data_IF_475875213080
#
_entry.id   IF_475875213080
#
_cell.length_a   1.000
_cell.length_b   1.000
_cell.length_c   1.000
_cell.angle_alpha   90.00
_cell.angle_beta   90.00
_cell.angle_gamma   90.00
#
_symmetry.space_group_name_H-M   'P 1'
#
loop_
_entity.id
_entity.type
_entity.pdbx_description
1 polymer ?
#
# COMPACT_ATOMS: atom_id res chain seq x y z
N UNK A 1 -13.73 -13.49 4.11
CA UNK A 1 -13.33 -12.16 3.23
C UNK A 1 -13.03 -11.23 4.68
N UNK A 2 -12.05 -11.24 5.48
CA UNK A 2 -12.31 -10.82 6.60
C UNK A 2 -12.45 -8.92 6.68
N UNK A 3 -11.94 -8.43 5.46
CA UNK A 3 -12.34 -6.75 4.78
C UNK A 3 -13.34 -6.47 5.06
N UNK A 4 -14.44 -7.36 3.99
CA UNK A 4 -15.56 -7.02 4.41
C UNK A 4 -16.23 -7.02 5.96
N UNK A 5 -16.20 -8.28 6.57
CA UNK A 5 -16.52 -8.27 7.54
C UNK A 5 -15.99 -6.88 9.00
N UNK A 6 -15.52 -5.76 8.87
CA UNK A 6 -14.98 -4.95 9.04
C UNK A 6 -14.22 -5.14 10.67
N UNK A 7 -13.20 -6.83 10.21
CA UNK A 7 -12.28 -7.45 11.41
C UNK A 7 -11.22 -6.86 10.72
N UNK A 8 -10.91 -5.68 10.82
CA UNK A 8 -9.34 -4.63 10.67
C UNK A 8 -8.04 -5.40 10.98
N UNK A 9 -8.03 -5.60 11.81
CA UNK A 9 -7.00 -6.19 13.17
C UNK A 9 -6.53 -7.50 12.44
N UNK A 10 -7.44 -8.78 12.05
CA UNK A 10 -7.41 -9.64 11.45
C UNK A 10 -6.93 -9.76 9.77
N UNK A 11 -7.42 -8.50 9.54
CA UNK A 11 -6.66 -8.49 8.11
C UNK A 11 -5.45 -7.98 7.89
N UNK A 12 -4.84 -6.86 8.91
CA UNK A 12 -3.74 -6.15 9.00
C UNK A 12 -2.62 -7.72 9.75
N UNK A 13 -3.23 -8.35 10.44
CA UNK A 13 -2.17 -9.57 10.81
C UNK A 13 -1.88 -10.68 9.37
N UNK A 14 -3.00 -10.70 8.38
CA UNK A 14 -3.22 -11.48 6.62
C UNK A 14 -1.77 -10.68 6.37
N UNK A 15 -2.08 -9.09 6.08
CA UNK A 15 -1.03 -8.54 5.08
C UNK A 15 0.45 -8.42 5.82
N UNK A 16 0.52 -8.37 6.94
CA UNK A 16 1.27 -8.23 7.57
C UNK A 16 2.22 -9.72 7.10
N UNK A 17 1.96 -10.58 7.72
CA UNK A 17 2.72 -12.10 7.49
C UNK A 17 2.82 -12.26 5.99
N UNK A 18 1.57 -11.71 4.72
CA UNK A 18 2.10 -11.52 3.55
C UNK A 18 3.62 -11.27 3.05
N UNK A 19 3.80 -9.79 3.68
CA UNK A 19 4.98 -9.09 3.62
C UNK A 19 5.81 -9.45 4.44
N UNK A 20 6.07 -10.20 5.37
CA UNK A 20 6.97 -10.93 6.07
C UNK A 20 7.83 -12.07 5.19
N UNK A 21 6.52 -12.57 4.86
CA UNK A 21 7.31 -13.59 3.76
C UNK A 21 7.93 -13.52 2.24
N UNK A 22 7.13 -12.73 2.00
CA UNK A 22 8.28 -11.57 0.98
C UNK A 22 9.15 -11.62 1.37
N UNK A 23 9.56 -10.56 2.38
CA UNK A 23 10.71 -10.18 3.13
C UNK A 23 11.97 -11.01 3.13
N UNK A 24 11.59 -12.71 3.68
CA UNK A 24 12.22 -13.76 3.05
C UNK A 24 12.62 -14.34 2.22
N UNK A 25 11.92 -14.18 1.30
CA UNK A 25 12.46 -14.61 -0.08
C UNK A 25 13.59 -13.53 -0.36
N UNK A 26 13.62 -12.37 -0.41
CA UNK A 26 14.13 -11.32 -0.81
C UNK A 26 16.08 -11.85 -0.78
N UNK A 27 16.34 -11.47 -1.80
CA UNK A 27 17.70 -12.17 -1.88
C UNK A 27 18.19 -13.63 -2.28
N UNK A 28 16.68 -14.50 -2.32
CA UNK A 28 16.64 -15.82 -2.96
C UNK A 28 17.04 -15.93 -4.11
N UNK A 29 18.13 -16.74 -4.65
CA UNK A 29 17.88 -16.49 -6.82
C UNK A 29 16.26 -17.28 -7.12
N UNK A 30 15.46 -16.25 -7.82
CA UNK A 30 13.79 -16.33 -8.64
C UNK A 30 14.06 -15.98 -10.08
N UNK A 31 13.08 -16.88 -10.38
CA UNK A 31 13.06 -16.11 -12.29
C UNK A 31 12.63 -15.02 -12.35
N UNK A 32 12.85 -13.78 -13.48
CA UNK A 32 12.16 -13.37 -13.44
C UNK A 32 11.20 -12.73 -13.62
N UNK A 33 10.40 -13.25 -13.95
CA UNK A 33 8.88 -13.63 -14.06
C UNK A 33 8.06 -13.67 -12.63
N UNK A 34 8.77 -14.16 -11.63
CA UNK A 34 8.33 -14.74 -10.30
C UNK A 34 8.78 -13.46 -9.66
N UNK A 35 9.61 -12.62 -9.64
CA UNK A 35 10.10 -11.96 -9.36
C UNK A 35 9.18 -10.48 -9.39
N UNK A 36 8.62 -10.04 -10.69
CA UNK A 36 7.62 -8.96 -11.51
C UNK A 36 6.38 -9.46 -10.86
N UNK A 37 6.20 -10.80 -10.35
CA UNK A 37 5.19 -11.19 -9.72
C UNK A 37 4.75 -10.47 -8.51
N UNK A 38 6.07 -11.29 -7.84
CA UNK A 38 6.66 -10.55 -6.16
C UNK A 38 5.96 -9.01 -5.85
N UNK A 39 6.60 -8.39 -6.94
CA UNK A 39 6.79 -7.31 -6.31
C UNK A 39 5.53 -6.22 -6.75
N UNK A 40 4.78 -7.05 -7.48
CA UNK A 40 2.93 -6.23 -7.84
C UNK A 40 2.48 -7.03 -6.86
N UNK A 41 2.33 -7.91 -6.10
CA UNK A 41 2.16 -8.53 -4.95
C UNK A 41 2.16 -7.57 -3.58
N UNK A 42 3.48 -7.40 -3.80
CA UNK A 42 4.33 -6.80 -2.32
C UNK A 42 3.54 -4.99 -2.56
N UNK A 43 3.42 -4.46 -3.66
CA UNK A 43 2.32 -3.13 -3.98
C UNK A 43 1.17 -3.45 -3.60
N UNK A 44 0.68 -4.47 -4.00
CA UNK A 44 -1.22 -5.10 -3.81
C UNK A 44 -1.19 -5.00 -2.07
N UNK A 45 -0.15 -5.73 -1.55
CA UNK A 45 -0.25 -5.90 0.00
C UNK A 45 0.02 -4.89 0.86
N UNK A 46 1.15 -3.97 0.75
CA UNK A 46 1.25 -2.61 1.61
C UNK A 46 -0.38 -1.66 1.42
N UNK A 47 -0.71 -1.41 -0.01
CA UNK A 47 -1.97 -0.50 -0.48
C UNK A 47 -3.02 -1.11 0.65
N UNK A 48 -2.95 -2.50 0.31
CA UNK A 48 -4.39 -3.05 1.03
C UNK A 48 -4.20 -2.80 2.65
N UNK A 49 -3.01 -2.78 2.90
CA UNK A 49 -2.67 -2.35 4.83
C UNK A 49 -2.89 -1.05 4.88
N UNK A 50 -2.51 0.11 3.98
CA UNK A 50 -2.83 1.28 3.86
C UNK A 50 -4.18 1.61 4.36
N UNK A 51 -4.98 0.86 2.99
CA UNK A 51 -6.59 0.98 3.36
C UNK A 51 -6.65 0.86 4.42
N UNK A 52 -6.74 -0.49 4.95
CA UNK A 52 -7.01 -0.88 6.86
C UNK A 52 -6.74 0.68 7.61
N UNK A 53 -5.42 1.23 7.64
CA UNK A 53 -4.97 2.11 8.47
C UNK A 53 -5.93 3.35 8.09
N UNK A 54 -6.15 3.77 7.29
CA UNK A 54 -7.10 4.61 6.50
C UNK A 54 -8.69 4.27 7.62
N UNK A 55 -8.93 3.11 7.35
CA UNK A 55 -10.17 2.59 8.04
C UNK A 55 -10.33 2.79 9.23
N UNK A 56 -8.92 2.54 10.01
CA UNK A 56 -8.85 3.02 11.53
C UNK A 56 -8.39 4.41 11.67
N UNK A 57 -8.22 5.31 10.90
CA UNK A 57 -7.66 6.79 11.17
C UNK A 57 -6.14 6.71 11.52
N UNK A 58 -5.36 5.70 11.13
CA UNK A 58 -3.92 5.84 11.42
C UNK A 58 -3.39 6.27 10.17
N UNK A 59 -3.80 7.35 9.64
CA UNK A 59 -3.38 8.17 8.55
C UNK A 59 -1.81 8.70 8.52
N UNK A 60 -1.00 8.75 9.35
CA UNK A 60 0.77 8.49 9.30
C UNK A 60 0.99 7.18 8.77
N UNK A 61 0.73 6.35 9.83
CA UNK A 61 0.89 4.53 9.02
C UNK A 61 0.83 4.33 7.64
N UNK A 62 -0.43 4.80 7.63
CA UNK A 62 -1.60 4.53 6.26
C UNK A 62 -0.18 5.44 4.95
N UNK A 63 -0.03 6.12 5.63
CA UNK A 63 0.86 7.05 4.35
C UNK A 63 2.38 6.11 3.85
N UNK A 64 2.98 5.87 4.83
CA UNK A 64 4.20 5.12 4.80
C UNK A 64 3.92 3.46 4.88
N UNK A 65 3.17 2.90 4.69
CA UNK A 65 2.49 2.04 3.69
C UNK A 65 2.29 2.08 2.06
N UNK A 66 1.53 2.98 2.09
CA UNK A 66 1.40 3.52 0.41
C UNK A 66 2.15 4.23 -0.44
N UNK A 67 3.28 4.69 0.35
CA UNK A 67 4.94 5.31 0.20
C UNK A 67 5.39 3.63 -0.53
N UNK A 68 5.23 2.54 0.24
CA UNK A 68 5.94 1.43 0.10
C UNK A 68 5.21 1.19 -1.38
N UNK A 69 4.17 0.98 -1.15
CA UNK A 69 2.89 0.40 -2.67
C UNK A 69 3.57 1.63 -3.81
N UNK A 70 4.01 2.58 -3.66
CA UNK A 70 4.21 3.39 -4.88
C UNK A 70 5.81 3.18 -5.35
N UNK A 71 6.33 3.17 -4.69
CA UNK A 71 7.79 2.65 -5.10
C UNK A 71 8.00 1.63 -5.53
N UNK A 72 7.55 0.74 -5.45
CA UNK A 72 7.46 -0.61 -5.31
C UNK A 72 6.85 -0.81 -7.33
N UNK A 73 5.25 -0.17 -7.14
CA UNK A 73 4.59 0.13 -8.43
C UNK A 73 4.18 1.17 -8.94
N UNK A 74 4.86 2.33 -9.17
CA UNK A 74 4.30 3.54 -9.37
C UNK A 74 3.27 4.09 -9.74
N UNK A 75 2.77 2.91 -11.02
CA UNK A 75 1.61 2.90 -11.57
C UNK A 75 0.03 2.62 -10.73
N UNK A 76 0.25 2.58 -9.30
CA UNK A 76 -0.49 1.65 -8.68
C UNK A 76 -1.41 2.78 -8.38
N UNK A 77 -2.46 3.17 -9.33
CA UNK A 77 -3.50 4.49 -8.84
C UNK A 77 -4.30 4.49 -7.32
N UNK A 78 -4.80 2.78 -7.15
CA UNK A 78 -5.18 3.24 -5.94
C UNK A 78 -4.47 3.11 -4.37
N UNK A 79 -3.31 2.90 -4.67
CA UNK A 79 -2.04 3.78 -3.32
C UNK A 79 -1.94 4.85 -3.60
N UNK A 80 -1.88 5.58 -4.85
CA UNK A 80 -1.64 7.02 -4.96
C UNK A 80 -3.13 7.64 -4.27
N UNK A 81 -4.07 7.38 -4.90
CA UNK A 81 -5.47 7.91 -4.68
C UNK A 81 -5.97 7.83 -2.78
N UNK A 82 -5.36 6.58 -2.12
CA UNK A 82 -5.20 6.15 -1.09
C UNK A 82 -4.49 7.56 -0.04
N UNK A 83 -3.22 7.32 -1.05
CA UNK A 83 -2.19 8.67 -0.11
C UNK A 83 -2.78 9.87 0.33
N UNK A 84 -3.35 10.52 -1.34
CA UNK A 84 -4.08 11.45 -1.47
C UNK A 84 -4.99 11.67 -0.38
N UNK A 85 -5.88 10.71 -0.26
CA UNK A 85 -7.11 10.87 1.20
C UNK A 85 -6.51 10.66 2.54
N UNK A 86 -4.96 10.14 3.08
CA UNK A 86 -4.24 10.07 3.68
C UNK A 86 -3.93 11.44 4.19
N UNK A 87 -3.38 12.30 3.34
CA UNK A 87 -2.66 13.88 3.31
C UNK A 87 -3.91 14.77 3.49
N UNK A 88 -5.20 14.79 2.94
CA UNK A 88 -6.23 15.17 2.94
C UNK A 88 -7.00 15.14 4.56
N UNK A 89 -6.64 13.92 5.02
CA UNK A 89 -7.47 14.20 6.46
C UNK A 89 -6.35 14.44 8.01
N UNK A 90 -4.67 14.10 7.41
CA UNK A 90 -4.30 15.63 8.11
C UNK A 90 -4.27 16.56 7.60
N UNK A 91 -4.75 17.41 6.73
CA UNK A 91 -4.88 19.02 6.29
C UNK A 91 -3.30 18.73 5.35
N UNK A 92 -2.46 18.02 5.03
CA UNK A 92 -1.40 18.24 4.48
C UNK A 92 -2.23 18.24 2.65
N UNK A 93 -2.24 19.64 2.45
CA UNK A 93 -3.13 19.82 1.14
C UNK A 93 -1.95 19.62 -0.02
N UNK A 94 -0.42 20.45 0.39
CA UNK A 94 0.08 20.25 -0.94
C UNK A 94 0.97 18.83 -1.20
N UNK A 95 0.78 17.99 -0.35
CA UNK A 95 1.11 16.35 -0.75
C UNK A 95 -0.06 15.96 -1.33
N UNK A 96 -1.14 16.01 -0.83
CA UNK A 96 -2.49 15.90 -1.39
C UNK A 96 -2.27 16.42 -3.04
N UNK A 97 -1.98 17.65 -3.41
CA UNK A 97 -2.26 17.88 -4.49
C UNK A 97 -1.14 17.32 -5.48
N UNK A 98 0.09 17.07 -5.22
CA UNK A 98 1.02 16.37 -5.67
C UNK A 98 0.80 14.98 -6.02
N UNK A 99 0.04 14.41 -4.92
CA UNK A 99 -1.04 13.20 -5.47
C UNK A 99 -1.42 12.69 -6.49
N UNK A 100 -2.79 14.05 -6.21
CA UNK A 100 -3.77 14.28 -7.75
C UNK A 100 -2.68 14.78 -8.90
N UNK A 101 -1.62 15.13 -9.14
CA UNK A 101 -0.90 15.76 -10.24
C UNK A 101 -0.33 14.34 -10.68
N UNK A 102 0.38 13.47 -9.75
CA UNK A 102 0.85 12.35 -10.15
C UNK A 102 -0.33 10.86 -10.52
N UNK A 103 -1.63 11.00 -9.82
CA UNK A 103 -2.81 10.46 -10.88
C UNK A 103 -3.08 10.87 -12.33
N UNK A 104 -2.71 12.10 -13.02
CA UNK A 104 -3.69 12.46 -13.88
C UNK A 104 -1.92 11.93 -15.03
N UNK A 105 -0.95 12.02 -14.32
CA UNK A 105 0.16 11.41 -14.97
C UNK A 105 0.41 9.77 -15.28
N UNK A 106 -0.53 9.27 -14.51
CA UNK A 106 -0.36 7.33 -14.57
C UNK A 106 -1.83 6.85 -15.44
#
# INVERSE_FOLDING_TARGET
AAFKARRYSEALAAWQRGLDAIAQADGKPMRVEDMKLVLVVRSVLHSNRGQALINMEFWRRAIQDLDEAIRVDPENVKAIWRRCKAHEALKQWSSAEADIELLVQT
#
